data_IF_851361390633
#
_entry.id   IF_851361390633
#
_cell.length_a   1.000
_cell.length_b   1.000
_cell.length_c   1.000
_cell.angle_alpha   90.00
_cell.angle_beta   90.00
_cell.angle_gamma   90.00
#
_symmetry.space_group_name_H-M   'P 1'
#
loop_
_entity.id
_entity.type
_entity.pdbx_description
1 polymer ?
#
# COMPACT_ATOMS: atom_id res chain seq x y z
N UNK A 1 76.20 2.36 -2.70
CA UNK A 1 75.00 2.41 -1.99
C UNK A 1 74.19 3.29 -3.32
N UNK A 2 73.26 3.11 -4.01
CA UNK A 2 72.47 3.24 -5.20
C UNK A 2 71.42 4.19 -4.23
N UNK A 3 71.74 5.67 -4.34
CA UNK A 3 70.35 6.34 -4.06
C UNK A 3 69.33 6.42 -4.58
N UNK A 4 68.07 5.88 -4.44
CA UNK A 4 66.71 5.61 -4.59
C UNK A 4 66.11 7.48 -5.38
N UNK A 5 66.44 7.67 -6.03
CA UNK A 5 65.54 9.51 -6.11
C UNK A 5 64.20 9.03 -5.85
N UNK A 6 63.63 9.06 -5.46
CA UNK A 6 61.96 9.08 -5.27
C UNK A 6 61.51 10.49 -5.97
N UNK A 7 61.16 10.24 -6.93
CA UNK A 7 59.91 11.04 -7.99
C UNK A 7 58.54 11.68 -7.48
N UNK A 8 58.50 12.48 -6.22
CA UNK A 8 57.03 12.74 -5.85
C UNK A 8 56.66 13.62 -7.43
N UNK A 9 55.78 12.50 -8.05
CA UNK A 9 55.17 14.08 -9.43
C UNK A 9 54.11 14.20 -8.60
N UNK A 10 53.88 15.07 -8.02
CA UNK A 10 52.60 15.84 -7.50
C UNK A 10 51.07 16.11 -8.90
N UNK A 11 50.39 15.50 -8.00
CA UNK A 11 48.96 16.32 -9.21
C UNK A 11 49.36 17.44 -9.70
N UNK A 12 48.75 17.65 -11.49
CA UNK A 12 49.14 19.02 -11.84
C UNK A 12 47.61 19.76 -11.47
N UNK A 13 47.98 21.29 -11.84
CA UNK A 13 46.51 21.76 -11.33
C UNK A 13 45.27 21.41 -12.67
N UNK A 14 46.03 21.32 -13.39
CA UNK A 14 45.47 20.80 -14.74
C UNK A 14 45.16 19.73 -14.77
N UNK A 15 45.62 18.50 -14.70
CA UNK A 15 44.58 17.43 -14.21
C UNK A 15 43.25 17.19 -13.33
N UNK A 16 43.75 17.87 -12.38
CA UNK A 16 42.63 18.25 -11.26
C UNK A 16 41.53 19.26 -12.06
N UNK A 17 41.78 19.88 -12.81
CA UNK A 17 40.69 21.10 -13.59
C UNK A 17 40.07 20.14 -14.68
N UNK A 18 40.40 19.39 -15.45
CA UNK A 18 40.04 18.34 -16.26
C UNK A 18 39.09 17.29 -15.80
N UNK A 19 39.34 16.42 -14.38
CA UNK A 19 38.71 15.99 -14.05
C UNK A 19 37.48 16.06 -13.40
N UNK A 20 37.33 17.44 -12.81
CA UNK A 20 35.89 17.89 -12.54
C UNK A 20 35.09 18.52 -13.74
N UNK A 21 35.82 18.83 -14.81
CA UNK A 21 34.76 19.29 -16.01
C UNK A 21 34.08 18.13 -16.34
N UNK A 22 34.93 17.09 -16.64
CA UNK A 22 34.08 16.05 -17.17
C UNK A 22 33.39 15.27 -15.78
N UNK A 23 33.55 15.15 -14.71
CA UNK A 23 32.50 14.69 -13.64
C UNK A 23 31.62 16.10 -13.88
N UNK A 24 31.88 16.54 -13.81
CA UNK A 24 30.27 17.92 -14.23
C UNK A 24 29.47 17.72 -15.45
N UNK A 25 30.16 17.26 -16.72
CA UNK A 25 29.27 16.72 -17.65
C UNK A 25 28.61 15.09 -17.47
N UNK A 26 29.08 14.66 -16.63
CA UNK A 26 28.18 12.98 -15.90
C UNK A 26 27.39 13.49 -15.48
N UNK A 27 27.36 14.38 -14.27
CA UNK A 27 26.79 14.54 -13.17
C UNK A 27 25.58 15.51 -13.64
N UNK A 28 25.58 16.14 -14.90
CA UNK A 28 24.55 16.66 -15.58
C UNK A 28 23.77 16.08 -16.25
N UNK A 29 23.84 14.80 -17.21
CA UNK A 29 23.31 13.79 -18.07
C UNK A 29 22.76 12.83 -16.78
N UNK A 30 23.32 12.32 -15.43
CA UNK A 30 23.20 11.72 -14.76
C UNK A 30 21.51 12.09 -13.84
N UNK A 31 21.63 13.38 -13.87
CA UNK A 31 20.27 13.80 -13.10
C UNK A 31 19.31 13.77 -14.04
N UNK A 32 19.13 13.88 -14.88
CA UNK A 32 18.01 13.61 -16.14
C UNK A 32 17.30 12.45 -16.21
N UNK A 33 18.69 11.28 -16.24
CA UNK A 33 18.15 9.94 -16.30
C UNK A 33 18.05 9.77 -15.35
N UNK A 34 18.01 9.49 -13.74
CA UNK A 34 17.87 9.47 -12.62
C UNK A 34 16.98 9.66 -12.35
N UNK A 35 16.31 11.27 -12.41
CA UNK A 35 14.97 11.61 -12.45
C UNK A 35 13.22 11.10 -13.16
N UNK A 36 13.89 10.74 -14.44
CA UNK A 36 12.98 9.71 -14.87
C UNK A 36 12.78 8.90 -14.92
N UNK A 37 13.75 7.51 -14.29
CA UNK A 37 13.81 6.35 -13.76
C UNK A 37 13.30 6.27 -12.38
N UNK A 38 13.39 7.31 -11.44
CA UNK A 38 12.80 6.87 -10.25
C UNK A 38 10.86 7.47 -10.04
N UNK A 39 11.19 8.81 -10.98
CA UNK A 39 9.66 8.36 -11.09
C UNK A 39 8.91 7.60 -11.57
N UNK A 40 9.08 7.13 -12.62
CA UNK A 40 8.61 6.13 -13.21
C UNK A 40 8.58 4.50 -12.25
N UNK A 41 9.84 4.15 -11.42
CA UNK A 41 10.01 3.32 -10.54
C UNK A 41 8.59 3.33 -9.22
N UNK A 42 8.60 4.37 -8.71
CA UNK A 42 7.73 5.06 -7.80
C UNK A 42 6.24 4.71 -8.34
N UNK A 43 6.02 5.05 -9.57
CA UNK A 43 4.72 4.71 -10.38
C UNK A 43 3.88 3.17 -10.23
N UNK A 44 5.37 2.66 -11.06
CA UNK A 44 4.73 1.22 -10.96
C UNK A 44 5.28 0.40 -9.53
N UNK A 45 5.81 0.90 -8.69
CA UNK A 45 5.71 0.26 -7.48
C UNK A 45 3.99 0.67 -7.01
N UNK A 46 3.49 1.70 -7.03
CA UNK A 46 2.22 1.78 -6.71
C UNK A 46 1.00 0.95 -7.30
N UNK A 47 1.22 0.94 -8.67
CA UNK A 47 0.71 0.29 -9.37
C UNK A 47 0.86 -1.56 -8.75
N UNK A 48 1.64 -1.55 -8.65
CA UNK A 48 2.14 -3.37 -7.96
C UNK A 48 0.81 -3.15 -6.46
N UNK A 49 1.39 -2.05 -5.51
CA UNK A 49 0.90 -1.81 -4.70
C UNK A 49 -0.92 -2.15 -4.54
N UNK A 50 -1.26 -1.36 -5.66
CA UNK A 50 -2.79 -1.01 -6.06
C UNK A 50 -3.76 -2.28 -6.39
N UNK A 51 -2.51 -3.25 -7.12
CA UNK A 51 -2.92 -4.73 -7.70
C UNK A 51 -3.03 -5.43 -6.20
N UNK A 52 -2.01 -5.26 -5.70
CA UNK A 52 -2.21 -5.98 -4.15
C UNK A 52 -3.26 -6.05 -3.00
N UNK A 53 -3.70 -4.85 -3.14
CA UNK A 53 -4.62 -4.26 -2.46
C UNK A 53 -5.86 -4.71 -3.13
N UNK A 54 -6.14 -4.76 -4.19
CA UNK A 54 -7.18 -5.30 -4.97
C UNK A 54 -7.33 -6.53 -4.76
N UNK A 55 -6.35 -7.83 -5.33
CA UNK A 55 -6.06 -8.74 -5.01
C UNK A 55 -6.54 -9.33 -3.61
N UNK A 56 -6.11 -8.79 -2.74
CA UNK A 56 -7.06 -8.93 -1.25
C UNK A 56 -8.13 -8.81 -0.82
N UNK A 57 -8.67 -7.58 -1.29
CA UNK A 57 -10.40 -7.55 -1.28
C UNK A 57 -10.92 -8.60 -2.15
N UNK A 58 -10.32 -8.96 -3.33
CA UNK A 58 -11.36 -9.61 -4.05
C UNK A 58 -10.97 -11.26 -3.52
N UNK A 59 -10.12 -11.75 -3.15
CA UNK A 59 -9.80 -12.58 -2.11
C UNK A 59 -10.85 -12.69 -0.86
N UNK A 60 -10.55 -11.72 0.34
CA UNK A 60 -11.34 -11.71 0.70
C UNK A 60 -13.07 -11.94 0.69
N UNK A 61 -13.83 -11.32 -0.49
CA UNK A 61 -14.75 -11.39 -1.07
C UNK A 61 -14.94 -12.60 -1.71
N UNK A 62 -14.31 -13.31 -1.72
CA UNK A 62 -14.42 -15.01 -2.38
C UNK A 62 -14.39 -15.59 -1.05
N UNK A 63 -14.06 -15.49 -0.60
CA UNK A 63 -13.29 -16.42 0.72
C UNK A 63 -14.51 -16.50 2.05
N UNK A 64 -14.88 -15.33 2.34
CA UNK A 64 -16.23 -14.94 3.16
C UNK A 64 -17.88 -15.09 2.20
N UNK A 65 -17.62 -14.53 0.95
CA UNK A 65 -19.24 -14.53 0.67
C UNK A 65 -19.50 -13.19 0.76
N UNK A 66 -18.70 -12.44 1.29
CA UNK A 66 -19.39 -11.04 2.23
C UNK A 66 -19.30 -10.21 0.43
N UNK A 67 -19.76 -10.24 -0.43
CA UNK A 67 -19.50 -9.32 -1.86
C UNK A 67 -19.85 -7.65 -1.33
N UNK A 68 -20.55 -7.19 -0.01
CA UNK A 68 -20.82 -5.84 -0.04
C UNK A 68 -19.77 -5.18 1.13
N UNK A 69 -18.52 -6.40 1.51
CA UNK A 69 -17.29 -5.94 3.11
C UNK A 69 -18.09 -5.62 4.08
N UNK A 70 -19.95 -6.12 3.99
CA UNK A 70 -20.26 -5.59 5.40
C UNK A 70 -20.07 -5.92 6.76
N UNK A 71 -19.01 -7.22 6.73
CA UNK A 71 -18.64 -7.76 7.78
C UNK A 71 -17.57 -7.00 8.12
N UNK A 72 -16.86 -6.19 7.07
CA UNK A 72 -15.55 -5.03 7.37
C UNK A 72 -16.12 -3.64 8.09
N UNK A 73 -17.71 -3.80 7.95
CA UNK A 73 -17.88 -2.51 8.66
C UNK A 73 -18.17 -1.32 7.45
N UNK A 74 -18.19 -2.00 5.66
CA UNK A 74 -19.26 -0.89 5.33
C UNK A 74 -20.05 -0.96 5.04
N UNK A 75 -21.01 0.05 4.68
CA UNK A 75 -22.26 0.44 4.14
C UNK A 75 -22.44 1.07 2.53
N UNK A 76 -23.43 0.24 2.34
CA UNK A 76 -23.47 0.62 0.91
C UNK A 76 -24.44 2.24 0.49
N UNK A 77 -24.86 2.54 1.50
CA UNK A 77 -25.73 3.93 1.15
C UNK A 77 -24.64 5.00 1.67
N UNK A 78 -23.02 4.89 2.49
CA UNK A 78 -22.24 5.89 2.72
C UNK A 78 -20.94 5.43 2.56
N UNK A 79 -19.92 5.98 1.08
CA UNK A 79 -18.92 6.11 1.12
C UNK A 79 -17.94 5.73 2.23
N UNK A 80 -16.98 4.97 2.53
CA UNK A 80 -16.25 4.58 3.84
C UNK A 80 -14.62 5.71 3.61
N UNK A 81 -15.42 6.75 4.56
CA UNK A 81 -13.98 7.87 4.54
C UNK A 81 -12.46 7.51 4.45
N UNK A 82 -12.59 6.52 4.84
CA UNK A 82 -10.71 6.30 5.20
C UNK A 82 -10.34 4.82 4.32
N UNK A 83 -10.38 5.21 3.22
CA UNK A 83 -9.12 3.60 2.97
C UNK A 83 -8.38 3.09 3.54
N UNK A 84 -7.78 3.85 4.19
CA UNK A 84 -6.75 3.14 5.55
C UNK A 84 -7.31 2.48 6.21
N UNK A 85 -8.54 2.62 7.12
CA UNK A 85 -9.30 1.72 7.67
C UNK A 85 -9.73 0.05 7.04
N UNK A 86 -9.64 0.20 5.99
CA UNK A 86 -10.09 -0.93 5.29
C UNK A 86 -8.99 -1.70 4.95
N UNK A 87 -8.04 -1.14 4.82
CA UNK A 87 -6.71 -1.84 4.26
C UNK A 87 -6.40 -2.18 6.02
N UNK A 88 -6.44 -1.39 6.75
CA UNK A 88 -6.19 -2.22 8.41
C UNK A 88 -6.73 -3.59 8.73
N UNK A 89 -7.85 -3.43 8.49
CA UNK A 89 -8.29 -4.53 8.58
C UNK A 89 -8.41 -5.80 7.83
N UNK A 90 -7.93 -5.71 6.49
CA UNK A 90 -7.57 -6.71 5.40
C UNK A 90 -6.18 -6.75 6.26
N UNK A 91 -5.11 -6.60 6.80
CA UNK A 91 -3.86 -6.67 7.53
C UNK A 91 -4.14 -7.73 8.86
N UNK A 92 -5.39 -7.47 9.92
CA UNK A 92 -5.67 -8.12 10.86
C UNK A 92 -6.12 -10.08 10.37
N UNK A 93 -6.42 -10.66 11.01
CA UNK A 93 -7.03 -12.44 11.67
C UNK A 93 -8.55 -11.45 11.87
N UNK A 94 -9.34 -12.05 10.54
CA UNK A 94 -10.34 -11.65 10.74
C UNK A 94 -11.30 -12.87 11.44
N UNK A 95 -11.91 -13.07 12.46
CA UNK A 95 -13.42 -14.19 13.15
C UNK A 95 -14.79 -13.46 12.96
N UNK A 96 -15.58 -14.01 11.94
CA UNK A 96 -16.37 -13.93 11.46
C UNK A 96 -17.25 -15.28 12.64
N UNK A 97 -18.03 -14.43 13.64
CA UNK A 97 -19.25 -16.11 14.42
C UNK A 97 -20.30 -14.76 14.49
N UNK A 98 -21.14 -16.21 14.66
CA UNK A 98 -22.74 -15.76 15.10
C UNK A 98 -22.99 -14.81 15.95
N UNK A 99 -23.60 -13.11 15.84
CA UNK A 99 -23.99 -12.13 16.46
C UNK A 99 -25.10 -12.53 17.44
N UNK A 100 -25.05 -12.25 18.56
CA UNK A 100 -26.50 -12.16 19.55
C UNK A 100 -27.26 -11.03 19.25
N UNK A 101 -28.29 -11.42 18.39
CA UNK A 101 -29.85 -11.66 17.56
C UNK A 101 -29.93 -11.14 16.20
N UNK A 102 -30.87 -12.24 16.00
CA UNK A 102 -31.11 -12.34 14.51
C UNK A 102 -29.50 -12.77 13.37
N UNK A 103 -29.80 -12.64 11.82
CA UNK A 103 -28.86 -13.12 11.03
C UNK A 103 -27.69 -12.38 11.40
N UNK A 104 -27.45 -11.66 12.16
CA UNK A 104 -26.47 -10.87 12.80
C UNK A 104 -24.94 -11.11 12.84
N UNK A 105 -23.94 -10.83 12.31
CA UNK A 105 -22.65 -11.62 12.26
C UNK A 105 -21.71 -10.65 13.20
N UNK A 106 -21.30 -11.00 14.49
CA UNK A 106 -19.79 -10.23 14.76
C UNK A 106 -18.66 -10.54 14.36
N UNK A 107 -17.52 -9.48 14.52
CA UNK A 107 -16.89 -9.54 13.07
C UNK A 107 -15.62 -9.23 14.04
N UNK A 108 -14.63 -9.91 14.32
CA UNK A 108 -13.34 -9.61 15.47
C UNK A 108 -11.89 -9.21 14.60
N UNK A 109 -11.42 -8.47 14.62
CA UNK A 109 -9.89 -8.15 14.23
C UNK A 109 -8.96 -8.55 15.07
N UNK A 110 -7.91 -9.49 14.97
CA UNK A 110 -6.54 -9.64 16.11
C UNK A 110 -5.94 -9.53 14.97
N UNK A 111 -4.81 -8.13 15.32
CA UNK A 111 -3.76 -7.64 14.65
C UNK A 111 -2.70 -8.54 14.88
N UNK A 112 -1.56 -8.92 14.26
CA UNK A 112 -0.57 -9.69 14.72
C UNK A 112 0.42 -9.03 15.29
N UNK A 113 0.77 -9.50 16.27
CA UNK A 113 2.00 -8.60 17.17
C UNK A 113 3.19 -7.45 16.88
N UNK A 114 2.96 -7.50 15.41
CA UNK A 114 4.27 -7.22 14.69
C UNK A 114 3.68 -5.59 14.17
N UNK A 115 2.66 -5.23 14.13
CA UNK A 115 1.88 -4.46 13.63
C UNK A 115 1.21 -3.35 14.19
N UNK A 116 1.22 -3.32 15.80
CA UNK A 116 0.87 -2.33 16.71
C UNK A 116 -0.58 -2.54 17.43
N UNK A 117 -0.49 -1.75 18.65
CA UNK A 117 -1.72 -1.63 19.17
C UNK A 117 -3.52 -0.97 18.85
N UNK A 118 -3.26 -1.04 17.58
CA UNK A 118 -4.52 -0.15 17.39
C UNK A 118 -5.60 -0.97 17.45
N UNK A 119 -6.54 -1.25 18.36
CA UNK A 119 -7.42 -1.39 18.82
C UNK A 119 -8.81 -1.50 17.51
N UNK A 120 -8.88 -2.24 16.38
CA UNK A 120 -10.22 -2.70 15.59
C UNK A 120 -10.86 -2.42 16.51
N UNK A 121 -12.24 -1.84 16.22
CA UNK A 121 -13.55 -2.29 17.03
C UNK A 121 -14.42 -3.35 16.70
N UNK A 122 -14.78 -4.45 17.66
CA UNK A 122 -16.02 -5.06 16.96
C UNK A 122 -17.14 -4.29 15.81
N UNK A 123 -16.89 -5.10 14.37
CA UNK A 123 -18.11 -4.87 13.85
C UNK A 123 -19.20 -5.40 13.89
N UNK A 124 -20.74 -5.26 14.34
CA UNK A 124 -21.78 -6.06 13.74
C UNK A 124 -22.15 -5.57 12.73
N UNK A 125 -21.89 -6.29 11.79
CA UNK A 125 -22.53 -6.26 9.83
C UNK A 125 -22.52 -7.68 9.62
N UNK A 126 -23.11 -7.66 8.59
CA UNK A 126 -23.17 -9.23 8.25
C UNK A 126 -25.02 -9.56 8.18
N UNK A 127 -25.79 -10.32 7.20
CA UNK A 127 -26.98 -10.83 7.45
C UNK A 127 -27.13 -12.11 6.18
N UNK A 128 -25.89 -12.91 6.17
CA UNK A 128 -25.46 -14.44 5.17
C UNK A 128 -25.27 -15.18 6.65
N UNK A 129 -26.15 -15.60 6.46
CA UNK A 129 -25.56 -17.07 7.91
C UNK A 129 -24.79 -18.12 7.53
N UNK A 130 -24.09 -18.25 6.38
CA UNK A 130 -22.95 -19.13 5.62
C UNK A 130 -21.45 -18.53 6.27
N UNK A 131 -21.27 -17.06 6.65
CA UNK A 131 -20.04 -16.55 6.10
C UNK A 131 -18.97 -16.80 7.88
N UNK A 132 -19.86 -17.55 8.89
CA UNK A 132 -19.19 -18.05 9.76
C UNK A 132 -17.17 -18.74 9.65
N UNK A 133 -16.29 -18.07 10.05
CA UNK A 133 -15.52 -18.76 9.99
C UNK A 133 -13.92 -17.27 10.16
N UNK A 134 -13.22 -18.17 10.83
CA UNK A 134 -11.47 -17.50 10.57
C UNK A 134 -10.74 -17.10 9.48
N UNK A 135 -10.17 -16.14 8.82
CA UNK A 135 -9.75 -15.54 8.01
C UNK A 135 -8.37 -14.81 8.45
N UNK A 136 -7.26 -15.43 7.80
CA UNK A 136 -6.55 -15.19 8.23
C UNK A 136 -5.61 -13.59 7.65
N UNK A 137 -4.52 -12.99 7.66
CA UNK A 137 -4.18 -11.58 7.06
C UNK A 137 -4.46 -12.13 5.69
N UNK A 138 -4.95 -10.98 4.80
CA UNK A 138 -4.79 -11.43 3.50
C UNK A 138 -4.21 -10.02 2.95
N UNK A 139 -3.80 -9.05 3.75
CA UNK A 139 -2.38 -8.50 2.91
C UNK A 139 -1.36 -8.34 4.44
N UNK A 140 0.11 -8.58 3.97
CA UNK A 140 0.92 -8.24 4.98
C UNK A 140 1.14 -7.04 5.49
N UNK A 141 0.70 -6.77 6.91
CA UNK A 141 0.23 -5.26 7.80
C UNK A 141 1.97 -4.96 7.94
N UNK A 142 2.89 -5.83 7.74
CA UNK A 142 4.41 -5.18 7.88
C UNK A 142 4.88 -3.92 6.93
N UNK A 143 4.06 -4.28 5.76
CA UNK A 143 4.05 -3.59 4.80
C UNK A 143 3.89 -1.90 4.57
N UNK A 144 4.64 -1.25 4.46
CA UNK A 144 3.73 0.23 4.39
C UNK A 144 3.13 0.38 3.14
N UNK A 145 1.76 0.50 2.76
CA UNK A 145 0.66 0.12 1.93
C UNK A 145 0.01 1.76 1.60
N UNK A 146 1.39 2.69 1.74
CA UNK A 146 1.35 3.98 1.21
C UNK A 146 1.89 4.56 -0.15
N UNK A 147 1.04 5.10 -0.86
CA UNK A 147 1.71 5.16 -2.25
C UNK A 147 3.26 6.01 -2.33
N UNK A 148 4.10 5.67 -2.93
CA UNK A 148 5.33 6.29 -3.11
C UNK A 148 5.55 7.45 -4.00
N UNK A 149 4.54 7.83 -4.82
CA UNK A 149 4.57 8.76 -6.11
C UNK A 149 4.35 9.85 -4.65
N UNK A 150 5.14 11.34 -4.93
CA UNK A 150 5.24 12.10 -4.02
C UNK A 150 3.70 13.16 -4.56
N UNK A 151 3.24 13.65 -3.61
CA UNK A 151 1.82 14.14 -3.76
C UNK A 151 0.24 13.81 -3.91
N UNK A 152 0.69 12.01 -3.40
CA UNK A 152 -0.44 11.02 -3.25
C UNK A 152 -0.87 11.29 -1.72
N UNK A 153 -2.16 10.87 -1.31
CA UNK A 153 -2.18 10.91 0.31
C UNK A 153 -2.74 9.47 0.36
N UNK A 154 -3.67 8.51 -0.74
CA UNK A 154 -3.73 7.36 0.19
C UNK A 154 -4.46 6.98 -1.49
N UNK A 155 -5.53 5.56 -0.98
CA UNK A 155 -5.84 4.83 -2.36
C UNK A 155 -7.39 5.51 -2.39
N UNK A 156 -8.23 5.69 -3.22
CA UNK A 156 -9.20 4.97 -3.79
C UNK A 156 -9.59 3.82 -4.39
N UNK A 157 -10.93 3.39 -3.79
CA UNK A 157 -11.20 2.17 -3.84
C UNK A 157 -12.23 2.13 -4.62
N UNK A 158 -12.79 1.90 -5.77
CA UNK A 158 -14.21 1.61 -6.32
C UNK A 158 -14.43 0.21 -6.31
N UNK A 159 -15.58 -0.57 -5.76
CA UNK A 159 -15.83 -1.80 -6.08
C UNK A 159 -17.49 -1.73 -6.48
N UNK A 160 -17.52 -2.56 -7.46
CA UNK A 160 -18.66 -2.76 -8.30
C UNK A 160 -19.12 -4.63 -7.73
N UNK A 161 -19.87 -4.62 -7.05
CA UNK A 161 -20.37 -5.51 -6.48
C UNK A 161 -21.07 -6.80 -7.17
N UNK A 162 -21.95 -6.44 -8.34
CA UNK A 162 -22.57 -7.19 -9.26
C UNK A 162 -21.87 -7.73 -9.93
N UNK A 163 -20.32 -7.14 -10.53
CA UNK A 163 -19.74 -7.83 -11.43
C UNK A 163 -18.28 -8.12 -11.13
N UNK A 164 -18.27 -8.05 -9.60
CA UNK A 164 -16.78 -8.00 -8.86
C UNK A 164 -16.35 -7.97 -9.15
N UNK A 165 -16.02 -6.37 -9.94
CA UNK A 165 -14.96 -5.24 -10.74
C UNK A 165 -14.76 -4.49 -9.58
N UNK A 166 -13.31 -4.77 -9.29
CA UNK A 166 -12.49 -3.57 -7.65
C UNK A 166 -11.10 -2.57 -8.43
N UNK A 167 -11.44 -1.05 -8.50
CA UNK A 167 -10.64 -0.48 -9.20
C UNK A 167 -9.86 0.21 -7.61
N UNK A 168 -8.64 -0.06 -8.15
CA UNK A 168 -7.62 0.87 -6.95
C UNK A 168 -6.91 2.01 -7.49
N UNK A 169 -7.13 3.06 -7.38
CA UNK A 169 -6.58 4.38 -7.87
C UNK A 169 -5.80 4.97 -6.46
N UNK A 170 -4.33 5.76 -7.15
CA UNK A 170 -3.78 6.88 -6.09
C UNK A 170 -4.96 7.83 -5.93
N UNK A 171 -5.09 8.45 -4.91
CA UNK A 171 -5.79 9.70 -4.76
C UNK A 171 -4.84 10.88 -4.53
N UNK A 172 -5.38 11.57 -4.81
CA UNK A 172 -3.81 13.10 -4.48
C UNK A 172 -4.51 13.59 -3.42
N UNK A 173 -5.99 13.92 -2.75
CA UNK A 173 -5.97 14.55 -1.16
C UNK A 173 -6.66 13.03 -0.52
N UNK A 174 -6.53 13.47 0.74
CA UNK A 174 -7.09 12.43 1.77
C UNK A 174 -8.45 12.39 1.40
N UNK A 175 -9.34 13.29 1.00
CA UNK A 175 -10.83 13.28 1.29
C UNK A 175 -10.96 12.73 -0.29
N UNK A 176 -10.23 12.03 -1.14
CA UNK A 176 -10.33 11.54 -2.01
C UNK A 176 -10.16 9.78 -1.90
N UNK A 177 -9.30 9.81 -0.92
CA UNK A 177 -8.73 8.03 -0.11
C UNK A 177 -9.73 7.58 0.43
N UNK A 178 -11.31 7.54 -0.11
CA UNK A 178 -12.30 6.92 0.20
C UNK A 178 -12.56 5.53 -0.47
N UNK A 179 -13.50 4.42 -0.13
CA UNK A 179 -14.10 3.25 -0.68
C UNK A 179 -15.21 3.78 -0.87
N UNK A 180 -15.53 3.54 -2.21
CA UNK A 180 -17.26 3.76 -2.38
C UNK A 180 -17.50 2.32 -3.51
N UNK A 181 -18.90 1.64 -3.44
CA UNK A 181 -19.49 0.92 -4.48
C UNK A 181 -20.23 1.92 -5.51
N UNK A 182 -19.84 1.25 -6.50
CA UNK A 182 -20.25 2.13 -7.73
C UNK A 182 -21.35 0.87 -8.46
#
# INVERSE_FOLDING_TARGET
MKKMLKQNKGFSLVELLVAILIMAVIAGTAITLFGGVLGSSRENADKETAENIKRAILTYMNMTNDTNLNCLGMSQATPWTDSKDLIKKLCCTIEIADGSGGNAKSVKFDMPTQVGTTTIGEVNGGDATDINGTYHPFIDGTKDMVPKTPGKAGWAISIDPEAQVIKVETADNSSDAIVKFE
#
